data_IF_634648888114
#
_entry.id   IF_634648888114
#
_cell.length_a   1.000
_cell.length_b   1.000
_cell.length_c   1.000
_cell.angle_alpha   90.00
_cell.angle_beta   90.00
_cell.angle_gamma   90.00
#
_symmetry.space_group_name_H-M   'P 1'
#
loop_
_entity.id
_entity.type
_entity.pdbx_description
1 polymer ?
#
# COMPACT_ATOMS: atom_id res chain seq x y z
N UNK A 1 -15.10 -10.30 -14.84
CA UNK A 1 -14.45 -10.00 -13.75
C UNK A 1 -13.05 -10.04 -13.96
N UNK A 2 -12.62 -9.04 -14.10
CA UNK A 2 -10.84 -9.05 -14.37
C UNK A 2 -9.72 -9.05 -13.31
N UNK A 3 -8.89 -9.28 -13.91
CA UNK A 3 -7.69 -9.12 -12.75
C UNK A 3 -7.63 -8.15 -11.84
N UNK A 4 -8.03 -6.92 -12.36
CA UNK A 4 -7.84 -5.71 -11.82
C UNK A 4 -8.99 -5.41 -11.24
N UNK A 5 -10.38 -6.03 -11.28
CA UNK A 5 -11.24 -5.55 -10.45
C UNK A 5 -11.50 -6.36 -9.07
N UNK A 6 -10.92 -8.06 -9.28
CA UNK A 6 -10.80 -8.59 -8.07
C UNK A 6 -9.38 -8.09 -7.62
N UNK A 7 -8.41 -7.45 -7.89
CA UNK A 7 -7.88 -6.82 -7.22
C UNK A 7 -8.32 -5.73 -6.24
N UNK A 8 -8.88 -4.83 -6.80
CA UNK A 8 -9.49 -3.29 -6.44
C UNK A 8 -10.80 -3.71 -5.39
N UNK A 9 -11.33 -5.01 -5.41
CA UNK A 9 -12.33 -5.57 -4.49
C UNK A 9 -11.04 -5.68 -3.34
N UNK A 10 -9.92 -7.05 -3.50
CA UNK A 10 -9.16 -7.11 -2.33
C UNK A 10 -8.42 -5.49 -1.51
N UNK A 11 -7.89 -4.92 -2.14
CA UNK A 11 -7.61 -3.75 -1.81
C UNK A 11 -8.63 -2.87 -0.56
N UNK A 12 -10.10 -2.89 -1.69
CA UNK A 12 -11.40 -2.28 -0.53
C UNK A 12 -11.13 -2.68 0.81
N UNK A 13 -11.53 -5.12 0.56
CA UNK A 13 -11.07 -5.48 1.97
C UNK A 13 -10.52 -5.34 2.76
N UNK A 14 -9.52 -5.00 2.40
CA UNK A 14 -7.87 -5.08 3.29
C UNK A 14 -7.87 -4.00 3.91
N UNK A 15 -7.88 -2.54 3.27
CA UNK A 15 -8.68 -1.08 3.65
C UNK A 15 -9.80 -1.06 4.62
N UNK A 16 -10.85 -2.05 4.51
CA UNK A 16 -11.73 -1.99 5.25
C UNK A 16 -11.32 -2.00 6.82
N UNK A 17 -12.32 -0.83 7.33
CA UNK A 17 -11.67 -0.54 9.29
C UNK A 17 -10.79 0.57 9.33
N UNK A 18 -9.81 0.86 8.67
CA UNK A 18 -9.50 2.66 8.34
C UNK A 18 -10.03 3.48 7.87
N UNK A 19 -10.29 4.68 8.93
CA UNK A 19 -10.91 5.48 9.05
C UNK A 19 -10.33 6.46 7.62
N UNK A 20 -10.99 7.16 6.44
CA UNK A 20 -10.70 7.90 5.77
C UNK A 20 -9.74 6.83 4.68
N UNK A 21 -9.61 6.11 4.63
CA UNK A 21 -8.57 5.29 3.41
C UNK A 21 -9.61 4.65 2.58
N UNK A 22 -9.88 5.24 1.20
CA UNK A 22 -10.23 4.37 0.31
C UNK A 22 -9.61 3.89 -1.09
N UNK A 23 -9.50 2.54 -1.03
CA UNK A 23 -9.48 2.32 -2.72
C UNK A 23 -10.28 2.06 -3.80
N UNK A 24 -10.11 3.54 -4.72
CA UNK A 24 -11.19 2.92 -5.87
C UNK A 24 -10.70 3.21 -7.47
N UNK A 25 -9.26 3.03 -7.01
CA UNK A 25 -8.47 3.44 -8.12
C UNK A 25 -6.86 3.25 -8.14
N UNK A 26 -6.33 2.40 -8.89
CA UNK A 26 -4.56 2.02 -9.02
C UNK A 26 -3.56 3.06 -9.06
N UNK A 27 -4.55 4.60 -8.90
CA UNK A 27 -3.49 5.06 -9.61
C UNK A 27 -3.56 6.75 -8.27
N UNK A 28 -4.85 7.74 -8.36
CA UNK A 28 -4.79 8.43 -7.20
C UNK A 28 -5.06 8.10 -5.80
N UNK A 29 -5.77 7.07 -5.63
CA UNK A 29 -6.09 6.79 -4.48
C UNK A 29 -4.40 6.10 -3.97
N UNK A 30 -3.61 5.35 -4.31
CA UNK A 30 -2.06 5.51 -3.28
C UNK A 30 -1.70 6.30 -3.40
N UNK A 31 -1.51 7.67 -3.98
CA UNK A 31 -0.82 8.39 -3.85
C UNK A 31 -0.65 9.26 -2.75
N UNK A 32 -1.45 9.20 -1.44
CA UNK A 32 -1.43 9.69 -0.09
C UNK A 32 -0.36 8.90 0.81
N UNK A 33 0.22 7.66 0.50
CA UNK A 33 0.94 6.43 0.88
C UNK A 33 -0.04 5.81 2.32
N UNK A 34 -1.36 6.40 2.10
CA UNK A 34 -2.14 5.81 3.50
C UNK A 34 -2.75 4.15 2.89
N UNK A 35 -3.09 3.77 1.93
CA UNK A 35 -3.29 2.57 1.26
C UNK A 35 -1.82 2.07 1.41
N UNK A 36 -0.87 2.20 0.80
CA UNK A 36 -0.04 0.75 1.40
C UNK A 36 0.51 0.80 3.02
N UNK A 37 0.24 1.99 3.88
CA UNK A 37 0.69 1.16 4.96
C UNK A 37 -0.22 0.82 5.28
N UNK A 38 -2.09 0.87 5.46
CA UNK A 38 -2.72 0.07 5.54
C UNK A 38 -2.73 -1.35 5.61
N UNK A 39 -2.88 -1.47 4.25
CA UNK A 39 -2.37 -3.21 3.70
C UNK A 39 -1.08 -3.71 4.37
N UNK A 40 0.10 -3.02 4.41
CA UNK A 40 1.08 -3.43 5.50
C UNK A 40 0.63 -3.59 6.95
N UNK A 41 -0.08 -3.31 7.52
CA UNK A 41 -0.55 -3.10 9.39
C UNK A 41 -1.68 -3.90 9.18
N UNK A 42 -2.58 -4.40 7.93
CA UNK A 42 -3.64 -4.97 7.85
C UNK A 42 -2.63 -6.80 8.71
N UNK A 43 -1.72 -6.96 7.55
CA UNK A 43 -1.37 -8.10 7.58
C UNK A 43 -0.14 -8.82 8.83
N UNK A 44 0.88 -7.02 8.82
CA UNK A 44 2.00 -7.17 9.72
C UNK A 44 1.72 -5.75 10.82
N UNK A 45 0.63 -5.57 11.42
CA UNK A 45 0.27 -4.48 12.54
C UNK A 45 1.51 -4.09 13.24
N UNK A 46 2.78 -4.87 13.73
CA UNK A 46 3.39 -4.56 14.36
C UNK A 46 4.73 -3.66 14.04
N UNK A 47 4.70 -3.62 12.55
CA UNK A 47 5.36 -2.91 11.58
C UNK A 47 5.11 -1.48 11.21
N UNK A 48 4.07 -1.04 11.27
CA UNK A 48 3.00 -0.06 11.10
C UNK A 48 2.79 1.07 12.20
N UNK A 49 2.72 1.94 12.59
CA UNK A 49 1.75 2.57 13.47
C UNK A 49 0.72 3.86 12.60
N UNK A 50 -0.75 3.32 12.32
CA UNK A 50 -1.07 3.93 11.89
C UNK A 50 -1.99 5.05 12.40
N UNK A 51 -1.27 5.26 13.93
CA UNK A 51 -1.55 6.82 14.59
C UNK A 51 -0.88 7.66 13.84
N UNK A 52 -0.01 7.44 13.21
CA UNK A 52 1.40 8.13 12.56
C UNK A 52 0.77 8.37 11.28
N UNK A 53 0.33 7.55 10.66
CA UNK A 53 0.11 7.53 9.17
C UNK A 53 -0.90 8.84 8.94
N UNK A 54 -1.34 8.55 9.95
CA UNK A 54 -2.37 10.14 9.90
C UNK A 54 -2.25 11.53 9.81
N UNK A 55 -0.87 11.54 10.54
CA UNK A 55 -0.49 12.56 10.57
C UNK A 55 0.18 12.69 9.57
N UNK A 56 0.89 12.22 8.73
CA UNK A 56 2.50 12.37 8.37
C UNK A 56 1.93 13.34 7.16
N UNK A 57 2.84 13.28 6.34
CA UNK A 57 2.52 13.84 4.73
C UNK A 57 2.75 13.10 4.00
N UNK A 58 2.36 12.73 2.75
CA UNK A 58 2.34 11.96 1.67
C UNK A 58 3.67 11.18 1.11
N UNK A 59 5.24 11.70 1.13
CA UNK A 59 5.99 11.36 0.86
C UNK A 59 6.63 10.79 2.15
N UNK A 60 6.38 11.13 3.50
CA UNK A 60 6.76 10.35 4.45
C UNK A 60 6.30 8.99 4.52
N UNK A 61 4.30 8.90 4.19
CA UNK A 61 3.73 7.46 4.23
C UNK A 61 3.91 6.64 3.16
N UNK A 62 4.62 7.18 2.26
CA UNK A 62 5.22 6.60 0.96
C UNK A 62 6.57 5.72 1.25
N UNK A 63 7.51 7.00 2.13
CA UNK A 63 8.78 6.02 2.20
C UNK A 63 8.94 5.03 3.03
N UNK A 64 7.80 5.64 4.18
CA UNK A 64 7.64 4.54 5.43
C UNK A 64 7.28 3.16 4.83
N UNK A 65 5.89 3.21 3.86
CA UNK A 65 5.27 1.62 3.62
C UNK A 65 6.63 0.88 2.69
N UNK A 66 7.36 1.73 2.01
CA UNK A 66 8.43 0.97 0.70
C UNK A 66 9.69 0.43 1.80
N UNK A 67 10.51 1.64 2.93
CA UNK A 67 11.09 1.16 3.60
C UNK A 67 10.68 -0.18 4.67
N UNK A 68 9.58 -0.01 4.86
CA UNK A 68 9.20 -1.09 5.70
C UNK A 68 8.92 -2.71 4.66
N UNK A 69 8.41 -2.19 3.62
CA UNK A 69 8.02 -3.34 2.55
C UNK A 69 9.73 -3.93 2.03
N UNK A 70 11.04 -3.12 1.51
CA UNK A 70 12.08 -3.73 1.15
C UNK A 70 12.49 -3.91 2.50
N UNK A 71 12.63 -3.49 3.66
CA UNK A 71 13.82 -4.24 4.51
C UNK A 71 12.94 -5.53 5.61
N UNK A 72 11.77 -5.67 6.01
CA UNK A 72 11.14 -6.69 6.67
C UNK A 72 10.42 -8.21 5.52
N UNK A 73 10.08 -7.01 4.31
CA UNK A 73 9.40 -8.28 3.80
C UNK A 73 10.04 -8.13 2.38
N UNK A 74 11.68 -7.71 2.24
CA UNK A 74 12.32 -7.93 1.06
C UNK A 74 11.79 -7.69 -0.11
N UNK A 75 10.85 -6.57 -0.37
CA UNK A 75 10.59 -6.39 -1.86
C UNK A 75 11.24 -5.12 -2.22
N UNK A 76 11.92 -5.51 -2.95
CA UNK A 76 12.82 -4.61 -3.90
C UNK A 76 12.12 -3.19 -4.41
N UNK A 77 12.44 -2.21 -4.18
CA UNK A 77 11.94 -0.89 -4.84
C UNK A 77 12.01 -0.60 -6.32
N UNK A 78 11.45 -0.35 -7.35
CA UNK A 78 11.79 -0.45 -8.42
C UNK A 78 10.87 1.12 -8.82
N UNK A 79 11.42 2.18 -8.36
CA UNK A 79 10.44 3.54 -8.84
C UNK A 79 10.67 3.42 -10.01
N UNK A 80 9.51 3.70 -11.36
CA UNK A 80 9.89 4.05 -12.70
C UNK A 80 10.43 5.74 -12.57
N UNK A 81 11.31 6.15 -13.27
CA UNK A 81 11.76 7.34 -13.03
C UNK A 81 10.67 8.72 -13.40
N UNK A 82 9.54 8.41 -13.98
CA UNK A 82 8.32 9.20 -13.74
C UNK A 82 7.12 9.05 -12.26
N UNK A 83 7.79 8.43 -11.67
CA UNK A 83 7.01 8.21 -10.38
C UNK A 83 5.63 7.65 -10.29
N UNK A 84 5.22 6.48 -11.70
CA UNK A 84 4.37 6.09 -11.70
C UNK A 84 4.44 4.72 -10.95
N UNK A 85 3.74 4.94 -9.76
CA UNK A 85 3.47 3.89 -8.86
C UNK A 85 2.87 2.81 -9.42
N UNK A 86 2.37 2.28 -10.42
CA UNK A 86 1.56 1.83 -11.11
C UNK A 86 2.12 -0.27 -11.29
N UNK A 87 3.42 -0.19 -10.70
CA UNK A 87 3.68 -1.45 -11.17
C UNK A 87 4.46 -2.24 -9.44
N UNK A 88 4.74 -0.93 -8.42
CA UNK A 88 5.08 -0.87 -7.41
C UNK A 88 4.08 -1.21 -6.29
N UNK A 89 2.67 -0.99 -6.54
CA UNK A 89 1.42 -1.17 -5.96
C UNK A 89 0.87 -2.97 -6.15
N UNK A 90 1.37 -3.16 -6.87
CA UNK A 90 1.16 -4.95 -7.54
C UNK A 90 1.90 -6.05 -6.94
N UNK A 91 3.54 -5.28 -6.82
CA UNK A 91 4.53 -6.88 -6.23
C UNK A 91 4.32 -6.48 -4.88
N UNK A 92 4.11 -5.54 -4.20
CA UNK A 92 3.67 -5.61 -2.65
C UNK A 92 2.33 -6.55 -2.69
N UNK A 93 1.08 -6.15 -3.28
CA UNK A 93 0.20 -6.85 -3.45
C UNK A 93 0.32 -8.54 -3.67
N UNK A 94 1.09 -8.64 -4.47
CA UNK A 94 1.20 -10.89 -4.90
C UNK A 94 2.06 -10.98 -3.91
N UNK A 95 3.01 -10.30 -3.05
CA UNK A 95 3.61 -10.74 -2.01
C UNK A 95 2.76 -11.28 -0.91
N UNK A 96 2.24 -10.39 -0.38
CA UNK A 96 1.13 -10.26 0.83
C UNK A 96 -0.08 -11.26 -0.08
N UNK A 97 -0.40 -11.63 -1.06
CA UNK A 97 -1.41 -12.21 -1.53
C UNK A 97 -1.12 -13.61 -1.70
N UNK A 98 0.04 -13.73 -1.65
CA UNK A 98 0.66 -15.56 -1.72
C UNK A 98 0.92 -16.20 -1.04
N UNK A 99 0.99 -15.75 0.29
CA UNK A 99 1.68 -15.98 1.50
C UNK A 99 -0.32 -15.81 2.66
#
# INVERSE_FOLDING_TARGET
>A
MSAKEKLLLWSQKMTDGYQGIRCDNFTTSWRDGKLFNAVIHKHYPRLIDMGKVYRQSNLENLEQAFGVAERDLGVTRLLDPEGKTSEFSLLIFIHILDH
#
